data_IF_039508207755
#
_entry.id   IF_039508207755
#
_cell.length_a   1.000
_cell.length_b   1.000
_cell.length_c   1.000
_cell.angle_alpha   90.00
_cell.angle_beta   90.00
_cell.angle_gamma   90.00
#
_symmetry.space_group_name_H-M   'P 1'
#
loop_
_entity.id
_entity.type
_entity.pdbx_description
1 polymer ?
#
# COMPACT_ATOMS: atom_id res chain seq x y z
N UNK A 1 7.40 14.34 15.20
CA UNK A 1 5.73 14.70 15.00
C UNK A 1 4.78 13.62 14.57
N UNK A 2 4.97 12.69 13.63
CA UNK A 2 4.06 11.57 13.57
C UNK A 2 4.34 10.72 14.22
N UNK A 3 5.10 10.53 15.32
CA UNK A 3 5.32 9.78 16.49
C UNK A 3 4.28 10.10 17.95
N UNK A 4 4.61 11.01 17.86
CA UNK A 4 3.74 11.66 18.64
C UNK A 4 1.75 11.86 18.29
N UNK A 5 1.46 12.20 17.09
CA UNK A 5 0.66 12.15 17.09
C UNK A 5 -0.30 10.44 17.07
N UNK A 6 0.63 9.82 16.40
CA UNK A 6 -0.06 8.13 15.99
C UNK A 6 -0.34 7.63 17.83
N UNK A 7 0.84 8.19 18.62
CA UNK A 7 0.66 7.70 20.39
C UNK A 7 -0.37 8.15 20.56
N UNK A 8 -1.07 9.48 20.48
CA UNK A 8 -2.20 9.91 21.01
C UNK A 8 -3.48 9.31 20.11
N UNK A 9 -3.69 9.71 19.38
CA UNK A 9 -4.56 8.28 18.12
C UNK A 9 -4.63 7.21 18.54
N UNK A 10 -3.79 6.46 18.82
CA UNK A 10 -4.14 5.12 19.09
C UNK A 10 -4.75 4.99 20.63
N UNK A 11 -3.93 5.51 21.79
CA UNK A 11 -4.77 5.74 22.70
C UNK A 11 -5.96 6.10 22.51
N UNK A 12 -6.37 7.26 22.06
CA UNK A 12 -7.91 7.36 22.00
C UNK A 12 -8.74 6.69 21.27
N UNK A 13 -8.40 6.02 20.23
CA UNK A 13 -8.86 4.92 19.63
C UNK A 13 -9.07 3.53 20.43
N UNK A 14 -7.97 3.21 21.06
CA UNK A 14 -8.07 2.08 21.94
C UNK A 14 -8.89 2.21 23.55
N UNK A 15 -9.39 3.67 23.67
CA UNK A 15 -10.33 4.05 25.00
C UNK A 15 -11.50 3.48 24.32
N UNK A 16 -12.09 3.93 23.12
CA UNK A 16 -13.36 3.64 22.31
C UNK A 16 -13.46 2.30 22.29
N UNK A 17 -12.79 1.54 21.29
CA UNK A 17 -12.68 0.54 21.01
C UNK A 17 -11.48 0.07 20.91
N UNK A 18 -11.97 -1.02 22.08
CA UNK A 18 -10.26 -1.91 22.53
C UNK A 18 -9.92 -2.81 21.66
N UNK A 19 -10.49 -3.08 20.83
CA UNK A 19 -10.23 -4.36 19.71
C UNK A 19 -9.72 -3.77 18.27
N UNK A 20 -9.71 -2.12 17.95
CA UNK A 20 -9.53 -1.63 16.92
C UNK A 20 -8.54 -2.23 16.72
N UNK A 21 -8.75 -2.76 15.03
CA UNK A 21 -6.99 -3.22 14.73
C UNK A 21 -6.35 -1.79 13.81
N UNK A 22 -5.23 -1.35 14.36
CA UNK A 22 -4.30 -0.11 14.36
C UNK A 22 -3.28 -0.52 12.97
N UNK A 23 -3.69 -0.08 11.82
CA UNK A 23 -2.72 -0.07 10.78
C UNK A 23 -1.88 1.40 10.68
N UNK A 24 -0.86 1.81 11.30
CA UNK A 24 0.05 2.83 11.27
C UNK A 24 1.12 2.73 10.28
N UNK A 25 1.60 4.32 10.04
CA UNK A 25 2.86 4.87 9.22
C UNK A 25 2.34 5.27 7.59
N UNK A 26 1.97 3.67 7.09
CA UNK A 26 1.26 4.49 5.20
C UNK A 26 2.80 5.14 4.61
N UNK A 27 3.82 4.18 4.98
CA UNK A 27 5.28 4.39 4.39
C UNK A 27 4.99 4.49 2.77
N UNK A 28 5.72 5.65 2.31
CA UNK A 28 6.18 5.74 0.87
C UNK A 28 7.26 5.18 0.60
N UNK A 29 7.02 3.77 -0.58
CA UNK A 29 8.18 2.61 -0.12
C UNK A 29 8.34 1.94 1.02
N UNK A 30 10.04 1.88 1.21
CA UNK A 30 10.13 1.02 2.55
C UNK A 30 11.16 1.76 3.15
N UNK A 31 10.72 2.95 3.62
CA UNK A 31 12.18 3.93 4.21
C UNK A 31 12.63 3.48 5.67
N UNK A 32 13.47 2.69 5.34
CA UNK A 32 13.88 1.53 6.85
C UNK A 32 14.24 2.62 8.07
N UNK A 33 15.26 3.77 7.76
CA UNK A 33 15.42 4.61 8.76
C UNK A 33 14.30 5.43 9.76
N UNK A 34 13.60 5.75 8.83
CA UNK A 34 12.46 6.72 8.84
C UNK A 34 11.75 5.60 9.91
N UNK A 35 11.02 4.37 9.62
CA UNK A 35 10.39 3.33 9.94
C UNK A 35 11.56 2.94 11.44
N UNK A 36 12.24 2.68 11.68
CA UNK A 36 12.99 2.08 12.86
C UNK A 36 13.17 3.36 13.80
N UNK A 37 13.41 4.84 13.51
CA UNK A 37 12.74 6.12 14.34
C UNK A 37 11.87 6.24 14.81
N UNK A 38 11.03 5.51 14.28
CA UNK A 38 9.38 5.62 14.65
C UNK A 38 9.45 4.46 15.72
N UNK A 39 9.65 3.78 15.63
CA UNK A 39 9.51 2.19 16.38
C UNK A 39 9.99 2.52 17.44
N UNK A 40 11.23 3.17 17.60
CA UNK A 40 12.30 3.77 18.71
C UNK A 40 11.44 4.57 19.53
N UNK A 41 11.21 5.58 19.01
CA UNK A 41 10.25 6.34 19.58
C UNK A 41 8.24 5.80 20.52
N UNK A 42 8.05 4.46 19.94
CA UNK A 42 6.79 4.12 20.51
C UNK A 42 7.10 2.80 21.59
N UNK A 43 8.61 2.35 21.17
CA UNK A 43 9.27 1.56 22.03
C UNK A 43 9.59 2.13 23.44
N UNK A 44 10.23 3.57 23.26
CA UNK A 44 10.70 4.40 24.32
C UNK A 44 9.42 4.75 25.32
N UNK A 45 8.05 4.37 24.59
CA UNK A 45 7.06 4.96 25.24
C UNK A 45 6.51 3.47 25.74
N UNK A 46 6.87 2.43 25.24
CA UNK A 46 6.00 1.21 25.81
C UNK A 46 4.90 0.70 25.01
N UNK A 47 4.59 1.45 23.86
CA UNK A 47 3.61 1.51 22.73
C UNK A 47 3.44 0.50 21.57
N UNK A 48 4.70 0.36 21.45
CA UNK A 48 4.66 -0.93 20.09
C UNK A 48 3.59 -1.67 20.10
N UNK A 49 3.34 -2.91 21.42
CA UNK A 49 1.87 -3.11 21.55
C UNK A 49 0.56 -2.57 20.94
N UNK A 50 0.93 -1.62 20.85
CA UNK A 50 -0.66 -0.73 20.57
C UNK A 50 -0.51 -0.63 19.34
N UNK A 51 0.01 -1.24 17.93
CA UNK A 51 -0.15 -0.93 16.62
C UNK A 51 0.07 -2.69 16.08
N UNK A 52 -0.69 -2.77 15.33
CA UNK A 52 -1.01 -4.46 14.57
C UNK A 52 -0.06 -4.08 13.20
N UNK A 53 -0.35 -3.58 12.42
CA UNK A 53 0.55 -3.48 11.20
C UNK A 53 1.30 -1.97 11.24
N UNK A 54 2.29 -2.32 10.05
CA UNK A 54 2.95 -1.04 9.38
C UNK A 54 2.88 -1.34 7.95
N UNK A 55 1.49 -0.06 7.73
CA UNK A 55 1.53 -0.14 5.82
C UNK A 55 2.66 0.76 5.17
N UNK A 56 3.23 0.15 3.96
CA UNK A 56 3.82 0.36 3.11
C UNK A 56 3.41 0.10 1.41
N UNK A 57 3.56 1.19 0.77
CA UNK A 57 3.07 1.53 -0.45
C UNK A 57 4.93 0.78 -1.73
N UNK A 58 4.64 -0.09 -2.00
CA UNK A 58 6.15 -1.01 -2.87
C UNK A 58 5.73 -0.01 -4.32
N UNK A 59 5.65 0.96 -4.94
CA UNK A 59 5.46 1.16 -6.56
C UNK A 59 6.48 1.12 -7.06
N UNK A 60 6.56 -0.06 -7.99
CA UNK A 60 7.99 -0.15 -8.86
C UNK A 60 7.03 -0.98 -10.12
N UNK A 61 7.38 -0.35 -11.37
CA UNK A 61 7.42 -0.93 -12.82
C UNK A 61 7.55 -2.26 -12.64
N UNK A 62 8.80 -2.96 -12.72
CA UNK A 62 8.51 -4.30 -12.22
C UNK A 62 8.22 -4.52 -10.48
N UNK A 63 6.97 -5.31 -10.85
CA UNK A 63 6.71 -5.48 -8.88
C UNK A 63 7.70 -6.51 -8.13
N UNK A 64 8.23 -7.20 -8.62
CA UNK A 64 9.33 -8.09 -8.02
C UNK A 64 10.41 -7.12 -7.26
N UNK A 65 10.89 -6.38 -7.99
CA UNK A 65 11.78 -4.97 -7.77
C UNK A 65 11.61 -4.57 -6.04
N UNK A 66 10.21 -5.33 -5.82
CA UNK A 66 10.19 -4.48 -4.62
C UNK A 66 10.71 -5.70 -3.36
N UNK A 67 10.82 -6.82 -3.48
CA UNK A 67 10.77 -7.75 -2.67
C UNK A 67 11.99 -7.40 -1.83
N UNK A 68 12.73 -7.35 -2.29
CA UNK A 68 14.32 -7.44 -1.23
C UNK A 68 14.19 -6.05 -0.21
N UNK A 69 13.35 -5.10 -0.56
CA UNK A 69 12.92 -3.85 0.12
C UNK A 69 11.88 -4.03 1.25
N UNK A 70 10.76 -5.13 0.91
CA UNK A 70 9.71 -5.36 1.87
C UNK A 70 10.16 -6.33 2.53
N UNK A 71 11.25 -7.24 2.21
CA UNK A 71 12.01 -8.65 3.18
C UNK A 71 12.74 -7.76 4.34
N UNK A 72 13.64 -6.71 3.71
CA UNK A 72 14.44 -6.04 5.08
C UNK A 72 13.72 -4.95 5.96
N UNK A 73 12.12 -4.18 5.40
CA UNK A 73 11.01 -4.11 6.07
C UNK A 73 10.39 -5.12 7.17
N UNK A 74 10.18 -6.07 6.66
CA UNK A 74 9.55 -7.01 7.68
C UNK A 74 10.74 -7.18 8.77
N UNK A 75 12.05 -7.85 8.18
CA UNK A 75 13.26 -7.96 9.31
C UNK A 75 13.32 -7.04 10.27
N UNK A 76 13.06 -5.94 9.78
CA UNK A 76 13.47 -4.55 10.35
C UNK A 76 12.04 -4.37 11.42
N UNK A 77 10.68 -4.22 11.11
CA UNK A 77 9.59 -4.57 11.96
C UNK A 77 9.54 -5.57 12.87
N UNK A 78 9.51 -7.09 12.54
CA UNK A 78 9.86 -8.15 13.62
C UNK A 78 11.07 -8.23 14.57
N UNK A 79 12.21 -7.15 14.52
CA UNK A 79 13.37 -6.88 15.23
C UNK A 79 12.78 -6.37 16.79
N UNK A 80 11.65 -5.90 16.29
CA UNK A 80 10.99 -4.15 17.54
C UNK A 80 9.71 -5.11 18.18
N UNK A 81 9.07 -6.14 17.40
CA UNK A 81 8.02 -6.68 18.46
C UNK A 81 7.55 -7.94 16.85
N UNK A 82 7.62 -9.28 17.14
CA UNK A 82 7.25 -10.26 16.26
C UNK A 82 5.70 -10.30 16.01
N UNK A 83 5.35 -9.54 16.76
CA UNK A 83 3.23 -9.47 16.45
C UNK A 83 2.98 -8.63 15.39
N UNK A 84 3.61 -7.18 15.09
CA UNK A 84 3.46 -6.46 14.08
C UNK A 84 4.01 -6.90 12.99
N UNK A 85 3.07 -7.17 12.09
CA UNK A 85 3.08 -7.28 10.44
C UNK A 85 2.84 -6.50 9.58
N UNK A 86 3.16 -6.43 8.11
CA UNK A 86 3.11 -5.53 7.17
C UNK A 86 1.78 -5.86 6.82
N UNK A 87 1.12 -4.62 6.08
CA UNK A 87 0.26 -4.81 5.55
C UNK A 87 0.51 -3.61 4.03
N UNK A 88 0.24 -4.04 2.69
CA UNK A 88 0.61 -3.47 1.51
C UNK A 88 -0.91 -2.20 1.32
N UNK A 89 -1.04 -1.24 1.91
CA UNK A 89 -1.98 -0.42 2.11
C UNK A 89 -2.28 0.49 0.96
N UNK A 90 -1.20 0.64 -0.35
CA UNK A 90 -1.07 1.32 -1.20
C UNK A 90 -0.25 0.72 -2.84
N UNK A 91 -0.70 0.13 -3.73
CA UNK A 91 -0.29 -0.29 -4.66
C UNK A 91 -1.10 -0.47 -6.09
N UNK A 92 -0.10 -0.34 -7.22
CA UNK A 92 -0.79 0.00 -8.58
C UNK A 92 0.01 0.26 -9.66
N UNK A 93 -0.71 -0.36 -10.91
CA UNK A 93 0.11 0.94 -12.08
C UNK A 93 -0.80 1.17 -12.65
N UNK A 94 -0.87 2.18 -13.74
CA UNK A 94 -1.36 2.56 -14.86
C UNK A 94 -2.23 1.43 -16.01
N UNK A 95 -2.98 1.66 -16.74
CA UNK A 95 -3.89 1.00 -17.62
C UNK A 95 -3.31 1.49 -18.81
N UNK A 96 -3.04 2.86 -18.77
CA UNK A 96 -2.44 3.61 -20.09
C UNK A 96 -1.21 4.48 -19.86
N UNK A 97 -0.99 4.59 -21.05
CA UNK A 97 0.28 6.13 -20.63
C UNK A 97 -0.07 7.14 -19.94
N UNK A 98 0.81 7.46 -18.92
CA UNK A 98 0.66 8.16 -17.94
C UNK A 98 1.75 9.51 -17.95
N UNK A 99 1.42 10.23 -17.67
CA UNK A 99 2.32 11.95 -17.97
C UNK A 99 2.67 12.55 -16.69
N UNK A 100 1.93 12.16 -15.53
CA UNK A 100 1.98 12.31 -13.92
C UNK A 100 1.85 11.25 -12.95
N UNK A 101 2.09 10.92 -12.29
CA UNK A 101 1.47 9.62 -10.99
C UNK A 101 2.58 9.16 -11.15
N UNK A 102 2.73 7.73 -10.01
CA UNK A 102 3.84 6.87 -10.07
C UNK A 102 3.45 5.94 -11.42
N UNK A 103 5.03 5.62 -11.67
CA UNK A 103 5.18 4.57 -12.87
C UNK A 103 4.65 4.92 -14.21
N UNK A 104 4.87 6.54 -14.37
CA UNK A 104 4.66 6.88 -15.57
C UNK A 104 5.45 7.02 -16.57
N UNK A 105 6.73 6.66 -16.84
CA UNK A 105 7.68 6.38 -17.64
C UNK A 105 7.58 4.40 -18.62
N UNK A 106 6.95 4.12 -17.81
CA UNK A 106 7.19 2.53 -18.75
C UNK A 106 5.39 3.07 -19.70
N UNK A 107 5.00 2.11 -20.99
CA UNK A 107 4.71 2.12 -22.07
C UNK A 107 3.25 0.93 -21.24
N UNK A 108 2.40 1.65 -20.28
CA UNK A 108 1.11 0.86 -19.87
C UNK A 108 0.26 0.39 -20.95
N UNK A 109 -0.42 -0.58 -20.78
CA UNK A 109 -1.98 -0.68 -21.02
C UNK A 109 -2.52 -1.76 -20.47
N UNK A 110 -3.72 -2.00 -20.65
CA UNK A 110 -4.96 -3.03 -19.34
C UNK A 110 -4.18 -4.21 -19.34
N UNK A 111 -3.61 -4.71 -20.43
CA UNK A 111 -2.61 -6.31 -20.16
C UNK A 111 -1.56 -6.23 -19.16
N UNK A 112 -1.02 -5.11 -19.51
CA UNK A 112 0.85 -5.19 -18.57
C UNK A 112 -0.12 -4.57 -17.50
N UNK A 113 -0.67 -4.12 -16.93
CA UNK A 113 -1.35 -3.63 -15.42
C UNK A 113 -2.09 -5.09 -15.14
N UNK A 114 -3.01 -6.08 -15.93
CA UNK A 114 -3.67 -7.21 -15.43
C UNK A 114 -2.30 -8.29 -14.75
N UNK A 115 -0.98 -8.07 -15.51
CA UNK A 115 0.23 -8.87 -15.51
C UNK A 115 0.69 -8.41 -14.27
N UNK A 116 0.93 -7.16 -14.23
CA UNK A 116 1.87 -6.41 -12.77
C UNK A 116 0.72 -6.92 -11.02
N UNK A 117 -0.46 -6.57 -11.56
CA UNK A 117 -1.52 -7.05 -10.45
C UNK A 117 -1.44 -8.29 -9.94
N UNK A 118 -1.20 -8.94 -10.81
CA UNK A 118 -1.00 -10.56 -10.66
C UNK A 118 -0.18 -10.39 -9.77
N UNK A 119 1.17 -10.31 -10.49
CA UNK A 119 2.60 -10.39 -9.87
C UNK A 119 2.80 -10.19 -8.76
N UNK A 120 2.01 -9.14 -8.12
CA UNK A 120 1.99 -8.02 -7.23
C UNK A 120 1.38 -9.08 -6.09
N UNK A 121 -0.13 -9.15 -6.18
CA UNK A 121 -0.54 -9.87 -5.20
C UNK A 121 -0.12 -11.61 -4.65
N UNK A 122 0.29 -12.09 -5.52
CA UNK A 122 1.10 -13.31 -6.02
C UNK A 122 2.21 -13.16 -4.45
N UNK A 123 3.15 -12.13 -5.19
CA UNK A 123 4.18 -11.53 -3.85
C UNK A 123 3.97 -11.24 -2.49
N UNK A 124 3.04 -10.46 -2.88
CA UNK A 124 2.67 -10.35 -1.28
C UNK A 124 1.57 -11.21 -0.36
N UNK A 125 1.39 -12.46 -1.34
CA UNK A 125 0.56 -13.63 -0.47
C UNK A 125 1.59 -14.52 -0.19
N UNK A 126 2.75 -14.65 -0.88
CA UNK A 126 3.78 -15.63 -0.56
C UNK A 126 4.69 -15.45 0.22
N UNK A 127 4.60 -14.10 0.67
CA UNK A 127 5.06 -13.61 1.84
C UNK A 127 4.36 -13.15 3.10
N UNK A 128 3.16 -13.70 3.39
CA UNK A 128 1.91 -13.68 4.03
C UNK A 128 1.57 -11.98 4.30
N UNK A 129 1.37 -11.17 3.71
CA UNK A 129 1.22 -10.18 3.28
C UNK A 129 -0.33 -9.44 2.98
N UNK A 130 -0.95 -8.68 3.46
CA UNK A 130 -1.96 -8.43 2.69
C UNK A 130 -2.10 -7.16 2.05
N UNK A 131 -2.84 -7.42 0.98
CA UNK A 131 -2.31 -6.30 -0.09
C UNK A 131 -4.09 -5.82 -0.08
N UNK A 132 -3.52 -4.15 -0.80
CA UNK A 132 -4.93 -3.78 -1.30
C UNK A 132 -3.99 -2.73 -2.70
N UNK A 133 -5.18 -2.97 -4.00
CA UNK A 133 -4.95 -2.44 -5.09
C UNK A 133 -5.31 -0.61 -4.96
N UNK A 134 -4.63 0.08 -5.24
CA UNK A 134 -4.90 1.31 -5.90
C UNK A 134 -5.05 1.41 -7.10
N UNK A 135 -5.84 1.62 -8.13
CA UNK A 135 -7.47 1.83 -7.31
C UNK A 135 -8.82 0.93 -8.14
N UNK A 136 -9.73 1.27 -7.11
CA UNK A 136 -11.34 0.06 -7.71
C UNK A 136 -11.47 1.01 -8.87
N UNK A 137 -11.83 1.98 -9.07
CA UNK A 137 -12.00 3.00 -10.28
C UNK A 137 -10.73 4.21 -10.76
N UNK A 138 -11.14 4.71 -12.02
CA UNK A 138 -10.14 5.56 -12.46
C UNK A 138 -10.24 7.03 -11.78
N UNK A 139 -9.28 7.28 -11.52
CA UNK A 139 -9.26 8.57 -10.56
C UNK A 139 -9.48 9.99 -11.46
N UNK A 140 -10.62 11.12 -11.75
CA UNK A 140 -10.57 12.03 -12.30
C UNK A 140 -10.49 13.06 -11.64
N UNK A 141 -9.33 14.02 -12.05
CA UNK A 141 -8.37 15.38 -11.70
C UNK A 141 -8.76 16.42 -12.51
N UNK A 142 -9.03 17.67 -12.16
CA UNK A 142 -9.73 18.56 -12.93
C UNK A 142 -8.85 19.05 -15.01
N UNK A 143 -7.87 18.05 -14.96
CA UNK A 143 -6.78 18.78 -16.10
C UNK A 143 -6.30 16.56 -16.58
N UNK A 144 -6.53 16.25 -15.83
CA UNK A 144 -6.11 14.43 -16.18
C UNK A 144 -6.82 13.42 -15.60
N UNK A 145 -6.93 12.37 -16.32
CA UNK A 145 -7.23 10.68 -15.66
C UNK A 145 -6.08 10.70 -15.51
N UNK A 146 -6.13 9.34 -14.08
CA UNK A 146 -5.02 8.44 -13.64
C UNK A 146 -6.18 7.06 -13.87
N UNK A 147 -5.24 6.50 -14.91
CA UNK A 147 -6.10 5.12 -15.12
C UNK A 147 -5.54 3.85 -14.44
N UNK A 148 -5.11 4.16 -12.92
CA UNK A 148 -5.03 3.36 -12.27
C UNK A 148 -6.33 1.97 -11.56
N UNK A 149 -7.27 2.28 -12.13
CA UNK A 149 -8.38 1.61 -11.67
C UNK A 149 -8.70 0.27 -12.59
N UNK A 150 -9.32 -0.50 -11.67
CA UNK A 150 -9.44 -1.89 -12.19
C UNK A 150 -10.95 -1.55 -12.84
N UNK A 151 -12.04 -0.69 -12.82
CA UNK A 151 -12.58 -0.34 -13.63
C UNK A 151 -12.13 0.96 -14.25
N UNK A 152 -12.21 0.74 -15.32
CA UNK A 152 -12.68 2.10 -16.45
C UNK A 152 -13.81 3.22 -16.47
N UNK A 153 -13.25 4.07 -16.32
CA UNK A 153 -14.61 5.52 -16.16
C UNK A 153 -14.28 6.39 -17.15
N UNK A 154 -15.32 6.68 -17.04
CA UNK A 154 -15.56 7.96 -18.38
C UNK A 154 -15.32 9.41 -17.24
N UNK A 155 -15.31 10.57 -18.29
CA UNK A 155 -15.42 11.95 -17.73
C UNK A 155 -16.36 12.18 -16.87
N UNK A 156 -17.70 11.59 -17.65
CA UNK A 156 -18.36 11.62 -16.60
C UNK A 156 -18.91 10.68 -14.67
N UNK A 157 -17.67 9.76 -14.57
CA UNK A 157 -17.49 9.27 -13.52
C UNK A 157 -18.36 8.00 -13.60
N UNK A 158 -18.35 7.73 -15.03
CA UNK A 158 -19.50 6.65 -15.36
C UNK A 158 -18.67 5.09 -15.17
N UNK A 159 -19.01 4.47 -14.87
CA UNK A 159 -18.29 2.90 -15.02
C UNK A 159 -18.54 2.30 -16.58
N UNK A 160 -17.33 2.27 -17.40
CA UNK A 160 -17.56 1.51 -18.70
C UNK A 160 -17.63 0.59 -18.95
N UNK A 161 -16.30 -0.23 -18.18
CA UNK A 161 -15.82 -1.61 -18.36
C UNK A 161 -15.06 -2.53 -16.93
N UNK A 162 -15.30 -3.38 -16.99
CA UNK A 162 -14.09 -4.05 -16.06
C UNK A 162 -13.08 -4.21 -17.15
N UNK A 163 -11.88 -3.83 -16.35
CA UNK A 163 -10.68 -3.79 -17.13
C UNK A 163 -10.26 -5.52 -17.04
N UNK A 164 -9.07 -6.04 -17.89
CA UNK A 164 -8.36 -7.44 -17.20
C UNK A 164 -8.14 -7.29 -15.85
N UNK A 165 -7.67 -6.60 -15.45
CA UNK A 165 -6.52 -6.50 -13.74
C UNK A 165 -7.66 -6.51 -13.30
N UNK A 166 -9.55 -6.24 -13.23
CA UNK A 166 -10.48 -6.60 -12.35
C UNK A 166 -10.82 -8.49 -12.41
N UNK A 167 -10.71 -8.89 -13.27
CA UNK A 167 -10.91 -10.03 -13.74
C UNK A 167 -9.56 -10.69 -12.48
N UNK A 168 -8.62 -10.66 -12.69
CA UNK A 168 -7.55 -10.69 -12.14
C UNK A 168 -7.54 -11.27 -10.50
N UNK A 169 -8.31 -9.53 -10.07
CA UNK A 169 -8.47 -9.46 -8.45
C UNK A 169 -9.30 -10.44 -7.90
N UNK A 170 -10.22 -10.86 -9.19
CA UNK A 170 -11.40 -11.97 -8.80
C UNK A 170 -11.43 -12.86 -7.97
N UNK A 171 -10.04 -13.49 -8.92
CA UNK A 171 -9.69 -15.03 -9.05
C UNK A 171 -8.47 -15.32 -8.33
#
# INVERSE_FOLDING_TARGET
AYATLLSHTVETIRRVQPDAVIIGMGLSRMPLGYTEHVLDLLRERGQLGMIDYVSFHPYHENPDDATPGIEALARLVKSYDPDIRLFQGESGCPATLEWAHALRYYEWNEYSQAKWVARRMANDWMMGIRSSIFTFVDLQYPNMQQSFGLLRTNLFKEVVYKRPSFHTVQH
#
